data_IF_166486836099
#
_entry.id   IF_166486836099
#
_cell.length_a   1.000
_cell.length_b   1.000
_cell.length_c   1.000
_cell.angle_alpha   90.00
_cell.angle_beta   90.00
_cell.angle_gamma   90.00
#
_symmetry.space_group_name_H-M   'P 1'
#
loop_
_entity.id
_entity.type
_entity.pdbx_description
1 polymer ?
#
# COMPACT_ATOMS: atom_id res chain seq x y z
N UNK A 1 -7.65 -12.78 -10.70
CA UNK A 1 -6.59 -11.71 -10.54
C UNK A 1 -6.46 -10.66 -11.54
N UNK A 2 -6.46 -11.23 -13.21
CA UNK A 2 -5.83 -10.73 -14.36
C UNK A 2 -7.21 -9.24 -14.51
N UNK A 3 -8.28 -9.59 -14.31
CA UNK A 3 -9.44 -8.50 -14.60
C UNK A 3 -9.87 -8.00 -13.75
N UNK A 4 -10.42 -8.66 -12.60
CA UNK A 4 -11.29 -8.14 -11.25
C UNK A 4 -11.07 -6.65 -10.84
N UNK A 5 -9.38 -7.17 -10.37
CA UNK A 5 -8.43 -6.42 -9.35
C UNK A 5 -7.91 -4.81 -10.07
N UNK A 6 -7.69 -5.33 -11.13
CA UNK A 6 -7.83 -3.90 -12.59
C UNK A 6 -8.96 -2.90 -12.87
N UNK A 7 -10.07 -3.76 -12.60
CA UNK A 7 -11.42 -2.88 -12.31
C UNK A 7 -11.57 -2.24 -11.17
N UNK A 8 -11.08 -3.43 -10.11
CA UNK A 8 -11.23 -1.94 -8.30
C UNK A 8 -9.91 -1.24 -9.01
N UNK A 9 -8.81 -1.15 -9.54
CA UNK A 9 -7.49 -0.27 -9.46
C UNK A 9 -8.83 1.06 -10.13
N UNK A 10 -9.31 0.91 -11.22
CA UNK A 10 -9.81 1.87 -11.95
C UNK A 10 -10.91 2.55 -11.40
N UNK A 11 -11.25 1.60 -10.58
CA UNK A 11 -12.81 2.12 -9.37
C UNK A 11 -12.04 3.54 -8.54
N UNK A 12 -10.89 2.98 -7.90
CA UNK A 12 -10.41 3.93 -6.73
C UNK A 12 -9.52 4.90 -7.69
N UNK A 13 -8.89 4.83 -8.39
CA UNK A 13 -8.29 6.14 -9.16
C UNK A 13 -9.32 6.62 -9.57
N UNK A 14 -10.46 6.34 -10.26
CA UNK A 14 -11.60 7.84 -10.68
C UNK A 14 -12.25 8.05 -9.65
N UNK A 15 -12.19 7.46 -8.25
CA UNK A 15 -12.82 7.64 -6.98
C UNK A 15 -12.15 9.12 -5.80
N UNK A 16 -10.62 8.73 -6.57
CA UNK A 16 -9.64 9.67 -5.84
C UNK A 16 -10.41 11.08 -5.78
N UNK A 17 -9.99 12.00 -4.94
CA UNK A 17 -10.15 13.72 -5.09
C UNK A 17 -8.86 13.93 -6.25
N UNK A 18 -9.54 15.11 -6.87
CA UNK A 18 -8.55 15.79 -7.80
C UNK A 18 -7.45 15.56 -7.44
N UNK A 19 -6.91 16.41 -6.41
CA UNK A 19 -5.90 16.79 -5.82
C UNK A 19 -4.59 15.55 -5.60
N UNK A 20 -4.97 14.74 -5.43
CA UNK A 20 -4.46 13.34 -5.46
C UNK A 20 -4.44 12.42 -6.38
N UNK A 21 -5.03 12.43 -7.12
CA UNK A 21 -5.31 11.87 -8.36
C UNK A 21 -4.19 11.08 -9.45
N UNK A 22 -2.82 12.31 -9.66
CA UNK A 22 -1.94 11.71 -10.00
C UNK A 22 -1.33 11.00 -9.43
N UNK A 23 -0.70 10.77 -8.24
CA UNK A 23 -0.85 9.69 -7.23
C UNK A 23 -1.31 9.10 -7.27
N UNK A 24 -2.57 8.82 -7.00
CA UNK A 24 -3.08 7.30 -6.73
C UNK A 24 -2.94 6.39 -7.86
N UNK A 25 -3.13 7.63 -8.96
CA UNK A 25 -3.35 7.12 -10.36
C UNK A 25 -1.67 6.03 -10.61
N UNK A 26 -0.38 6.57 -10.35
CA UNK A 26 0.42 6.04 -10.30
C UNK A 26 0.70 4.53 -9.64
N UNK A 27 0.09 4.66 -8.17
CA UNK A 27 -0.03 3.72 -7.14
C UNK A 27 -0.66 2.38 -8.09
N UNK A 28 -1.81 2.68 -8.24
CA UNK A 28 -3.00 2.12 -9.05
C UNK A 28 -2.74 0.88 -9.90
N UNK A 29 -1.54 1.90 -11.24
CA UNK A 29 -1.34 1.01 -12.20
C UNK A 29 -0.18 0.18 -11.68
N UNK A 30 0.75 0.68 -11.07
CA UNK A 30 1.40 -0.09 -10.81
C UNK A 30 0.89 -1.22 -9.90
N UNK A 31 0.42 -1.55 -9.24
CA UNK A 31 -0.52 -2.37 -8.35
C UNK A 31 -0.94 -3.41 -9.16
N UNK A 32 -1.88 -2.73 -10.18
CA UNK A 32 -2.85 -3.49 -10.78
C UNK A 32 -2.05 -3.95 -12.04
N UNK A 33 -1.22 -3.59 -12.31
CA UNK A 33 -0.04 -4.04 -13.26
C UNK A 33 1.01 -5.25 -12.80
N UNK A 34 0.85 -5.10 -11.67
CA UNK A 34 1.78 -6.55 -10.56
C UNK A 34 0.68 -7.75 -10.61
N UNK A 35 -0.44 -7.49 -10.58
CA UNK A 35 -1.62 -8.24 -9.92
C UNK A 35 -1.91 -9.26 -11.61
N UNK A 36 -1.92 -8.06 -12.50
CA UNK A 36 -2.10 -8.45 -14.15
C UNK A 36 -1.25 -9.28 -14.49
N UNK A 37 0.23 -8.73 -14.03
CA UNK A 37 1.77 -9.67 -14.65
C UNK A 37 1.74 -10.78 -14.39
N UNK A 38 2.35 -10.70 -12.82
CA UNK A 38 2.43 -12.08 -12.17
C UNK A 38 1.17 -12.99 -11.22
N UNK A 39 0.11 -12.35 -11.01
CA UNK A 39 -1.29 -12.74 -10.06
C UNK A 39 -0.79 -12.09 -8.92
N UNK A 40 0.45 -11.75 -8.05
CA UNK A 40 0.55 -10.77 -6.83
C UNK A 40 -0.58 -9.99 -7.01
N UNK A 41 -1.34 -10.53 -5.67
CA UNK A 41 -2.44 -9.08 -5.55
C UNK A 41 -2.67 -8.15 -4.46
N UNK A 42 -1.32 -8.22 -3.46
CA UNK A 42 -1.43 -7.53 -2.24
C UNK A 42 -1.08 -6.46 -2.51
N UNK A 43 -0.44 -5.95 -2.95
CA UNK A 43 -0.28 -4.73 -3.33
C UNK A 43 -1.42 -3.71 -3.60
N UNK A 44 -2.39 -4.28 -4.02
CA UNK A 44 -3.61 -3.52 -4.41
C UNK A 44 -4.88 -3.82 -3.61
N UNK A 45 -4.62 -5.22 -2.87
CA UNK A 45 -5.71 -5.32 -2.16
C UNK A 45 -5.43 -4.88 -0.38
N UNK A 46 -4.18 -4.71 0.07
CA UNK A 46 -3.66 -4.19 1.28
C UNK A 46 -4.06 -2.21 1.04
N UNK A 47 -4.59 -2.13 -0.14
CA UNK A 47 -5.24 -0.38 -0.27
C UNK A 47 -6.33 -0.30 0.12
N UNK A 48 -7.11 -0.96 0.13
CA UNK A 48 -8.63 -1.14 0.53
C UNK A 48 -8.91 -2.18 1.80
N UNK A 49 -7.69 -3.47 2.16
CA UNK A 49 -8.59 -4.36 2.97
C UNK A 49 -8.25 -3.91 4.53
N UNK A 50 -7.66 -2.27 4.66
CA UNK A 50 -7.73 -2.13 6.02
C UNK A 50 -8.54 -1.02 6.20
N UNK A 51 -8.89 -0.34 5.11
CA UNK A 51 -9.95 1.10 5.19
C UNK A 51 -10.99 1.08 5.00
N UNK A 52 -11.39 -0.27 4.48
CA UNK A 52 -12.70 -0.83 3.40
C UNK A 52 -12.65 -2.45 3.93
N UNK A 53 -13.25 -3.20 5.08
CA UNK A 53 -13.08 -4.58 5.19
C UNK A 53 -14.08 -4.86 4.48
N UNK A 54 -15.35 -4.26 4.24
CA UNK A 54 -16.35 -5.06 3.37
C UNK A 54 -16.29 -4.81 1.67
N UNK A 55 -15.35 -4.16 1.05
CA UNK A 55 -14.91 -4.57 -0.33
C UNK A 55 -14.23 -5.65 -0.30
N UNK A 56 -12.95 -6.07 1.00
CA UNK A 56 -12.33 -7.48 0.36
C UNK A 56 -13.15 -8.07 1.07
N UNK A 57 -14.35 -8.10 1.92
CA UNK A 57 -15.17 -9.07 1.56
C UNK A 57 -15.99 -9.78 0.67
N UNK A 58 -16.56 -8.83 -0.09
CA UNK A 58 -17.00 -8.76 -1.66
C UNK A 58 -15.55 -9.31 -2.91
N UNK A 59 -14.65 -8.62 -2.53
CA UNK A 59 -13.69 -9.40 -3.59
C UNK A 59 -13.26 -10.88 -3.34
N UNK A 60 -13.27 -11.32 -1.81
CA UNK A 60 -13.31 -12.53 -1.99
C UNK A 60 -14.47 -13.52 -2.20
N UNK A 61 -15.43 -12.71 -2.58
CA UNK A 61 -16.98 -13.74 -2.78
C UNK A 61 -16.65 -13.67 -4.40
N UNK A 62 -16.25 -12.34 -5.00
CA UNK A 62 -16.31 -12.57 -6.58
C UNK A 62 -15.32 -13.44 -6.83
N UNK A 63 -13.81 -13.15 -6.55
CA UNK A 63 -12.91 -14.60 -6.52
C UNK A 63 -12.95 -15.99 -6.64
N UNK A 64 -13.77 -16.48 -5.16
CA UNK A 64 -15.05 -17.67 -5.48
C UNK A 64 -15.81 -17.97 -6.50
N UNK A 65 -16.47 -17.05 -7.12
CA UNK A 65 -17.55 -16.76 -8.34
C UNK A 65 -16.85 -17.05 -9.24
N UNK A 66 -15.60 -16.19 -9.30
CA UNK A 66 -14.96 -16.67 -10.81
C UNK A 66 -14.12 -18.21 -11.05
N UNK A 67 -14.05 -18.89 -9.83
CA UNK A 67 -13.44 -20.27 -10.11
C UNK A 67 -14.70 -20.90 -10.32
N UNK A 68 -15.90 -21.08 -9.75
CA UNK A 68 -16.88 -21.29 -10.01
C UNK A 68 -17.25 -20.91 -11.37
N UNK A 69 -17.21 -20.00 -12.22
CA UNK A 69 -17.16 -19.86 -13.87
C UNK A 69 -15.94 -20.85 -14.16
N UNK A 70 -14.67 -20.57 -13.66
CA UNK A 70 -13.63 -21.60 -14.73
C UNK A 70 -14.32 -22.77 -14.56
N UNK A 71 -14.96 -23.28 -13.84
CA UNK A 71 -14.89 -25.20 -13.40
C UNK A 71 -16.66 -25.30 -14.76
N UNK A 72 -17.49 -23.92 -14.35
CA UNK A 72 -18.62 -24.35 -15.97
C UNK A 72 -18.25 -24.38 -17.06
N UNK A 73 -17.27 -23.67 -17.10
CA UNK A 73 -17.26 -23.42 -18.37
C UNK A 73 -15.49 -24.36 -18.96
N UNK A 74 -15.29 -24.90 -17.97
CA UNK A 74 -14.31 -25.97 -17.95
C UNK A 74 -12.76 -25.38 -18.10
N UNK A 75 -12.80 -24.30 -18.07
CA UNK A 75 -11.23 -23.45 -17.89
C UNK A 75 -10.00 -24.35 -17.06
N UNK A 76 -9.07 -24.48 -17.81
CA UNK A 76 -8.18 -26.08 -17.20
C UNK A 76 -6.85 -25.55 -17.29
N UNK A 77 -6.51 -24.00 -17.18
CA UNK A 77 -5.31 -23.13 -16.88
C UNK A 77 -4.75 -22.99 -15.71
N UNK A 78 -3.16 -24.51 -16.21
CA UNK A 78 -2.63 -24.10 -14.77
C UNK A 78 -2.12 -23.15 -14.08
N UNK A 79 -2.21 -23.05 -12.94
CA UNK A 79 -1.28 -21.74 -12.44
C UNK A 79 0.02 -22.42 -11.33
N UNK A 80 0.98 -21.44 -11.54
CA UNK A 80 2.31 -22.18 -10.88
C UNK A 80 2.26 -21.50 -9.41
N UNK A 81 1.82 -19.87 -9.29
CA UNK A 81 1.99 -19.40 -7.82
C UNK A 81 0.28 -19.06 -7.60
N UNK A 82 0.15 -17.74 -8.78
CA UNK A 82 -0.94 -16.94 -8.46
C UNK A 82 -2.13 -16.50 -10.04
N UNK A 83 -1.93 -17.02 -10.52
CA UNK A 83 -2.66 -17.43 -12.24
C UNK A 83 -2.54 -15.64 -12.68
N UNK A 84 -1.62 -15.17 -12.98
CA UNK A 84 -1.54 -13.90 -13.80
C UNK A 84 -1.08 -14.10 -15.20
N UNK A 85 -1.01 -13.23 -15.69
CA UNK A 85 -1.01 -13.18 -17.56
C UNK A 85 0.13 -14.38 -18.27
N UNK A 86 1.15 -14.32 -17.32
CA UNK A 86 2.49 -15.26 -17.59
C UNK A 86 1.97 -16.71 -17.38
N UNK A 87 0.67 -17.34 -16.53
CA UNK A 87 0.35 -18.12 -16.40
C UNK A 87 -0.36 -18.46 -17.39
N UNK A 88 -1.37 -17.63 -18.00
CA UNK A 88 -2.31 -17.58 -18.62
C UNK A 88 -1.66 -17.74 -20.39
N UNK A 89 -0.82 -17.19 -20.05
CA UNK A 89 0.40 -17.29 -21.59
C UNK A 89 0.62 -19.19 -21.73
N UNK A 90 1.60 -19.16 -20.59
CA UNK A 90 1.99 -20.34 -20.39
C UNK A 90 1.66 -21.64 -20.49
N UNK A 91 0.32 -21.56 -19.71
CA UNK A 91 -0.32 -22.67 -19.20
C UNK A 91 -1.67 -22.85 -19.65
N UNK A 92 -2.03 -21.84 -20.65
CA UNK A 92 -3.12 -21.69 -21.00
C UNK A 92 -2.72 -21.86 -22.68
N UNK A 93 -2.52 -20.73 -23.07
CA UNK A 93 -2.73 -20.56 -24.52
C UNK A 93 -1.67 -21.20 -25.38
N UNK A 94 -0.23 -21.27 -24.73
CA UNK A 94 0.86 -22.13 -25.10
C UNK A 94 0.28 -23.66 -25.09
N UNK A 95 -0.67 -24.37 -24.35
CA UNK A 95 -0.83 -25.59 -24.08
C UNK A 95 -2.21 -25.59 -24.80
N UNK A 96 -2.65 -24.62 -25.66
CA UNK A 96 -3.77 -25.19 -27.04
C UNK A 96 -5.30 -24.97 -26.25
N UNK A 97 -6.57 -24.51 -26.80
CA UNK A 97 -7.58 -23.94 -26.49
C UNK A 97 -8.23 -25.83 -26.36
N UNK A 98 -8.15 -26.48 -27.11
CA UNK A 98 -8.48 -28.09 -26.84
C UNK A 98 -8.21 -28.76 -25.53
N UNK A 99 -7.11 -28.45 -24.89
CA UNK A 99 -6.78 -28.71 -23.50
C UNK A 99 -7.43 -27.71 -22.26
N UNK A 100 -7.51 -26.29 -22.82
CA UNK A 100 -7.54 -25.42 -21.78
C UNK A 100 -8.28 -24.78 -21.65
N UNK A 101 -9.07 -24.20 -22.53
CA UNK A 101 -10.48 -23.74 -23.27
C UNK A 101 -10.16 -22.29 -22.32
N UNK A 102 -8.67 -21.52 -22.97
CA UNK A 102 -8.07 -20.39 -22.19
C UNK A 102 -8.73 -19.39 -23.03
N UNK A 103 -9.53 -19.60 -24.22
CA UNK A 103 -10.31 -18.51 -24.64
C UNK A 103 -11.44 -17.76 -24.13
N UNK A 104 -12.08 -18.94 -23.06
CA UNK A 104 -13.07 -18.02 -21.98
C UNK A 104 -12.18 -17.02 -21.13
N UNK A 105 -11.67 -17.49 -20.78
CA UNK A 105 -10.86 -16.43 -19.52
C UNK A 105 -11.04 -14.70 -20.07
N UNK A 106 -10.81 -14.66 -21.28
CA UNK A 106 -10.87 -13.03 -21.66
C UNK A 106 -12.48 -12.88 -21.52
N UNK A 107 -13.63 -13.25 -22.24
CA UNK A 107 -14.62 -12.71 -22.19
C UNK A 107 -15.43 -12.52 -20.69
N UNK A 108 -15.37 -13.91 -19.70
CA UNK A 108 -15.73 -13.76 -19.04
C UNK A 108 -14.80 -12.77 -17.58
N UNK A 109 -13.36 -12.66 -18.11
CA UNK A 109 -12.31 -11.40 -17.38
C UNK A 109 -13.12 -10.42 -17.79
N UNK A 110 -13.30 -9.59 -18.94
CA UNK A 110 -14.03 -8.43 -18.98
C UNK A 110 -15.29 -8.18 -18.23
N UNK A 111 -15.88 -9.41 -18.19
CA UNK A 111 -17.36 -9.14 -17.39
C UNK A 111 -16.81 -9.02 -16.17
N UNK A 112 -15.70 -9.76 -15.75
CA UNK A 112 -15.56 -9.84 -14.15
C UNK A 112 -14.86 -8.21 -13.86
N UNK A 113 -13.94 -7.58 -14.81
CA UNK A 113 -13.53 -6.03 -14.70
C UNK A 113 -14.69 -4.98 -14.80
N UNK A 114 -15.41 -5.20 -15.72
CA UNK A 114 -16.90 -4.19 -15.03
C UNK A 114 -17.41 -4.27 -14.04
N UNK A 115 -18.14 -5.47 -13.58
CA UNK A 115 -18.26 -6.18 -12.51
C UNK A 115 -17.56 -4.99 -11.15
N UNK A 116 -16.44 -5.89 -10.89
CA UNK A 116 -15.73 -4.93 -10.08
C UNK A 116 -15.38 -3.14 -10.27
N UNK A 117 -15.30 -3.00 -11.29
CA UNK A 117 -15.64 -1.59 -11.48
C UNK A 117 -16.60 -1.24 -11.14
N UNK A 118 -17.73 -1.41 -11.51
CA UNK A 118 -19.18 -1.49 -11.36
C UNK A 118 -19.49 -1.31 -9.19
N UNK A 119 -19.10 -2.18 -9.03
CA UNK A 119 -19.36 -2.39 -7.57
C UNK A 119 -18.21 -1.51 -6.77
N UNK A 120 -17.05 -1.19 -7.09
CA UNK A 120 -15.93 -1.14 -5.84
C UNK A 120 -16.34 0.51 -6.43
N UNK A 121 -16.67 1.21 -7.53
CA UNK A 121 -17.00 2.19 -7.67
C UNK A 121 -18.62 2.91 -6.84
N UNK A 122 -19.13 2.19 -6.65
CA UNK A 122 -20.57 2.19 -6.20
C UNK A 122 -20.51 2.09 -4.70
N UNK A 123 -19.62 0.79 -4.58
CA UNK A 123 -19.75 1.51 -2.70
C UNK A 123 -18.84 2.34 -2.23
N UNK A 124 -17.51 2.67 -2.86
CA UNK A 124 -16.48 3.72 -2.69
C UNK A 124 -17.30 4.37 -2.62
N UNK A 125 -18.36 5.24 -3.77
CA UNK A 125 -18.70 6.89 -3.59
C UNK A 125 -20.54 6.63 -2.37
N UNK A 126 -21.07 5.16 -2.19
CA UNK A 126 -22.32 5.46 -1.29
C UNK A 126 -22.39 5.24 -0.06
N UNK A 127 -20.75 4.67 0.50
CA UNK A 127 -20.63 4.72 1.85
C UNK A 127 -19.26 5.50 2.14
N UNK A 128 -19.07 6.48 1.32
CA UNK A 128 -17.82 7.00 1.47
C UNK A 128 -16.50 6.68 2.35
N UNK A 129 -16.61 5.38 1.53
CA UNK A 129 -14.93 4.68 1.87
C UNK A 129 -13.53 5.19 1.45
N UNK A 130 -12.75 5.25 2.52
CA UNK A 130 -11.33 6.11 2.79
C UNK A 130 -10.26 5.86 1.48
N UNK A 131 -10.89 4.97 0.18
CA UNK A 131 -9.80 4.42 -0.35
C UNK A 131 -8.80 5.52 -0.80
N UNK A 132 -7.52 5.43 -1.11
CA UNK A 132 -6.42 6.26 -1.82
C UNK A 132 -7.11 7.41 -2.36
N UNK A 133 -6.46 8.07 -1.80
CA UNK A 133 -7.14 9.99 -1.78
C UNK A 133 -7.93 10.23 -1.63
N UNK A 134 -9.00 9.45 -0.84
CA UNK A 134 -10.15 9.54 -0.69
C UNK A 134 -9.92 10.37 1.03
N UNK A 135 -8.73 10.17 1.57
CA UNK A 135 -8.92 10.36 3.12
C UNK A 135 -9.52 11.73 3.02
N UNK A 136 -10.01 12.08 4.51
CA UNK A 136 -10.23 13.54 4.67
C UNK A 136 -9.34 14.26 4.55
N UNK A 137 -9.37 15.52 4.35
CA UNK A 137 -7.83 16.23 4.76
C UNK A 137 -7.76 17.26 5.84
N UNK A 138 -7.44 16.02 6.15
CA UNK A 138 -7.12 15.56 8.19
C UNK A 138 -6.47 14.34 8.64
N UNK A 139 -5.43 13.75 7.83
CA UNK A 139 -4.74 12.73 8.25
C UNK A 139 -3.57 13.05 7.35
N UNK A 140 -3.25 14.02 7.12
CA UNK A 140 -1.48 14.31 7.25
C UNK A 140 -1.86 15.08 8.56
N UNK A 141 -1.47 14.41 9.77
CA UNK A 141 -1.66 15.35 10.92
C UNK A 141 -0.81 16.30 11.16
N UNK A 142 -0.95 17.34 10.53
CA UNK A 142 -0.42 19.00 10.61
C UNK A 142 -1.05 19.48 12.13
N UNK A 143 -1.48 18.84 12.87
CA UNK A 143 -1.55 19.41 14.46
C UNK A 143 -0.68 18.14 15.04
N UNK A 144 0.23 18.94 15.14
CA UNK A 144 1.81 19.02 16.30
C UNK A 144 2.91 18.51 15.25
N UNK A 145 2.66 17.45 14.03
CA UNK A 145 3.69 17.20 13.51
C UNK A 145 5.41 17.96 13.54
N UNK A 146 5.17 19.13 13.30
CA UNK A 146 6.51 19.96 13.49
C UNK A 146 6.89 20.14 14.71
N UNK A 147 5.82 19.88 15.92
CA UNK A 147 6.21 19.81 17.43
C UNK A 147 6.80 18.42 17.82
N UNK A 148 6.53 17.53 17.31
CA UNK A 148 6.64 16.01 17.53
C UNK A 148 8.15 16.24 17.12
N UNK A 149 8.65 16.83 15.23
CA UNK A 149 9.68 16.63 14.64
C UNK A 149 10.46 17.37 15.36
N UNK A 150 10.17 18.61 16.13
CA UNK A 150 11.44 19.60 16.82
C UNK A 150 12.10 18.48 18.70
N UNK A 151 10.75 18.22 19.13
CA UNK A 151 11.34 17.70 19.80
C UNK A 151 11.93 16.31 20.10
N UNK A 152 11.61 15.56 18.59
CA UNK A 152 12.81 14.30 18.40
C UNK A 152 14.09 15.10 18.28
N UNK A 153 14.42 15.87 17.32
CA UNK A 153 15.66 16.60 17.12
C UNK A 153 16.38 17.27 18.48
N UNK A 154 15.73 17.61 19.58
CA UNK A 154 16.06 17.94 20.65
C UNK A 154 16.47 17.16 21.10
N UNK A 155 15.85 15.91 21.33
CA UNK A 155 15.84 14.75 21.98
C UNK A 155 17.07 14.00 21.91
N UNK A 156 17.47 14.54 20.63
CA UNK A 156 18.66 13.77 20.04
C UNK A 156 19.95 14.56 20.26
N UNK A 157 19.59 15.74 21.00
CA UNK A 157 21.20 16.57 21.14
C UNK A 157 20.84 17.56 20.26
N UNK A 158 20.25 17.76 19.24
CA UNK A 158 19.98 19.13 18.52
C UNK A 158 20.52 18.72 17.10
N UNK A 159 20.26 19.63 16.28
CA UNK A 159 20.68 18.98 14.76
C UNK A 159 21.89 18.94 14.16
N UNK A 160 23.28 19.82 15.35
CA UNK A 160 24.42 19.25 15.17
C UNK A 160 24.57 17.77 15.58
N UNK A 161 24.30 17.65 16.56
CA UNK A 161 24.39 16.21 16.85
C UNK A 161 23.86 15.14 16.00
N UNK A 162 23.11 15.09 14.82
CA UNK A 162 22.40 14.32 13.96
C UNK A 162 23.61 13.88 12.59
N UNK A 163 23.87 12.93 12.14
CA UNK A 163 25.33 12.75 11.39
C UNK A 163 23.85 12.21 10.14
N UNK A 164 23.00 11.05 10.39
CA UNK A 164 22.03 10.40 9.80
C UNK A 164 21.69 10.00 9.97
N UNK A 165 19.75 10.13 9.08
CA UNK A 165 18.15 9.83 9.77
C UNK A 165 18.16 8.81 8.56
N UNK A 166 17.61 7.74 8.90
CA UNK A 166 17.41 6.54 7.96
C UNK A 166 16.30 5.97 9.27
N UNK A 167 15.00 5.10 8.42
CA UNK A 167 14.40 4.57 8.80
C UNK A 167 13.83 3.01 7.88
N UNK A 168 13.81 1.89 9.13
CA UNK A 168 13.07 0.77 8.92
C UNK A 168 11.43 0.31 8.37
N UNK A 169 10.69 -0.36 8.45
CA UNK A 169 9.66 -0.83 8.08
C UNK A 169 8.67 -0.44 9.91
N UNK A 170 9.47 -0.51 10.66
CA UNK A 170 9.02 0.19 12.24
C UNK A 170 9.65 1.04 13.17
N UNK A 171 11.46 1.41 12.80
CA UNK A 171 11.93 2.03 13.53
C UNK A 171 12.91 3.00 13.06
N UNK A 172 13.11 4.31 13.18
CA UNK A 172 13.89 5.38 13.02
C UNK A 172 14.89 4.99 13.79
N UNK A 173 15.81 5.33 12.58
CA UNK A 173 17.52 5.17 12.78
C UNK A 173 18.35 5.92 12.73
N UNK A 174 18.76 6.47 14.05
CA UNK A 174 19.79 7.96 14.04
C UNK A 174 21.04 7.29 14.06
N UNK A 175 22.18 7.76 13.44
CA UNK A 175 23.29 8.27 13.70
C UNK A 175 23.57 9.30 14.77
N UNK A 176 24.16 9.38 15.46
CA UNK A 176 24.66 10.80 16.13
C UNK A 176 26.10 11.20 16.09
N UNK A 177 26.36 12.40 16.22
CA UNK A 177 28.03 12.83 16.31
C UNK A 177 28.62 12.51 17.38
N UNK A 178 27.10 12.53 18.42
CA UNK A 178 28.02 12.52 19.98
C UNK A 178 27.36 11.65 20.92
N UNK A 179 27.14 10.73 21.84
CA UNK A 179 26.43 9.57 22.18
C UNK A 179 25.59 10.15 24.07
N UNK A 180 26.35 11.65 24.02
CA UNK A 180 25.80 12.10 25.43
C UNK A 180 24.66 13.40 25.64
N UNK A 181 24.17 13.42 24.61
CA UNK A 181 22.93 14.27 24.38
C UNK A 181 21.64 13.61 24.45
N UNK A 182 21.13 12.30 24.21
CA UNK A 182 20.23 11.64 24.28
C UNK A 182 19.25 11.73 25.36
N UNK A 183 17.72 12.18 25.28
CA UNK A 183 16.68 11.97 25.85
C UNK A 183 15.96 10.82 25.53
N UNK A 184 15.84 9.95 26.00
CA UNK A 184 15.05 8.92 25.86
C UNK A 184 13.58 8.89 26.89
N UNK A 185 13.34 10.05 27.89
CA UNK A 185 12.30 10.11 28.13
C UNK A 185 11.58 11.02 27.09
N UNK A 186 12.24 11.53 26.75
CA UNK A 186 11.46 12.76 25.54
C UNK A 186 11.44 11.97 24.62
N UNK A 187 11.91 11.36 23.97
CA UNK A 187 11.75 10.20 22.69
C UNK A 187 10.59 9.50 22.88
N UNK A 188 10.38 9.11 24.46
CA UNK A 188 9.44 7.98 24.22
C UNK A 188 7.92 9.01 24.76
N UNK A 189 7.84 9.82 24.98
CA UNK A 189 6.78 11.20 24.44
C UNK A 189 6.71 11.54 23.39
N UNK A 190 7.14 11.01 22.52
CA UNK A 190 7.04 11.46 21.03
C UNK A 190 5.72 10.09 20.43
N UNK A 191 5.43 9.44 21.13
CA UNK A 191 4.88 8.54 20.79
C UNK A 191 5.58 7.07 20.43
N UNK A 192 7.01 7.27 21.10
CA UNK A 192 7.66 6.15 20.74
C UNK A 192 7.45 5.05 21.69
N UNK A 193 7.01 3.52 21.15
CA UNK A 193 7.30 2.15 21.68
C UNK A 193 8.38 1.70 22.63
N UNK A 194 9.84 2.12 22.06
CA UNK A 194 11.09 1.81 22.60
C UNK A 194 12.19 2.47 22.40
N UNK A 195 12.73 2.74 22.86
CA UNK A 195 14.17 3.53 21.91
C UNK A 195 15.46 2.77 22.98
N UNK A 196 16.64 2.33 21.59
CA UNK A 196 17.31 1.66 21.85
C UNK A 196 18.65 2.37 21.68
N UNK A 197 19.81 2.55 22.72
CA UNK A 197 21.03 3.02 22.60
C UNK A 197 22.45 2.46 22.39
N UNK A 198 23.13 2.38 21.56
CA UNK A 198 24.23 2.01 21.40
C UNK A 198 25.39 2.66 20.92
N UNK A 199 26.18 3.03 21.44
CA UNK A 199 26.97 3.83 21.15
C UNK A 199 26.66 5.16 20.64
N UNK A 200 27.18 5.89 19.49
CA UNK A 200 26.21 6.61 18.36
C UNK A 200 24.95 6.23 17.64
N UNK A 201 24.74 4.94 17.43
CA UNK A 201 23.40 5.05 17.19
C UNK A 201 22.09 4.66 18.01
N UNK A 202 21.17 5.65 17.77
CA UNK A 202 19.79 5.16 18.26
C UNK A 202 18.72 4.79 17.62
N UNK A 203 17.61 4.05 18.06
CA UNK A 203 16.77 3.62 17.25
C UNK A 203 15.74 3.79 18.00
N UNK A 204 14.67 4.13 17.40
CA UNK A 204 13.31 4.32 17.89
C UNK A 204 11.90 4.02 17.33
N UNK A 205 11.47 3.28 18.26
CA UNK A 205 10.18 2.02 17.61
C UNK A 205 9.26 3.10 17.39
N UNK A 206 8.34 3.66 16.05
CA UNK A 206 7.56 4.06 15.99
C UNK A 206 6.14 3.67 15.74
N UNK A 207 6.64 2.21 14.50
CA UNK A 207 5.69 1.36 14.16
C UNK A 207 5.65 1.38 12.74
N UNK A 208 4.58 1.60 11.98
CA UNK A 208 4.57 1.51 10.79
C UNK A 208 4.36 3.00 10.06
N UNK A 209 3.80 3.90 11.08
CA UNK A 209 4.38 5.52 10.63
C UNK A 209 5.80 6.27 10.47
N UNK A 210 6.59 5.42 10.54
CA UNK A 210 8.10 6.06 10.56
C UNK A 210 8.43 6.32 9.66
N UNK A 211 7.70 6.14 8.19
CA UNK A 211 8.24 6.63 7.11
C UNK A 211 7.97 8.05 7.21
N UNK A 212 6.90 8.70 7.70
CA UNK A 212 6.02 9.73 7.86
C UNK A 212 7.25 10.61 8.69
N UNK A 213 7.56 10.10 10.19
CA UNK A 213 8.34 10.67 11.06
C UNK A 213 9.59 10.95 10.67
N UNK A 214 9.91 10.39 9.58
CA UNK A 214 11.87 10.16 8.91
C UNK A 214 11.75 11.10 8.21
N UNK A 215 10.52 11.84 7.06
CA UNK A 215 10.41 12.49 6.34
C UNK A 215 10.65 13.69 7.42
N UNK A 216 9.25 13.75 8.16
CA UNK A 216 9.33 15.21 9.09
C UNK A 216 10.56 15.72 10.02
N UNK A 217 11.77 14.85 10.28
CA UNK A 217 12.70 15.31 10.66
C UNK A 217 13.74 16.16 9.59
N UNK A 218 13.86 15.15 9.00
CA UNK A 218 14.80 15.76 7.29
C UNK A 218 14.15 16.94 6.69
N UNK A 219 12.62 17.20 6.88
CA UNK A 219 12.45 18.72 6.66
C UNK A 219 13.17 19.67 6.98
N UNK A 220 12.96 19.30 8.90
CA UNK A 220 13.40 20.49 9.43
C UNK A 220 15.04 20.57 9.20
N UNK A 221 15.44 19.27 9.02
CA UNK A 221 17.17 19.57 8.81
C UNK A 221 17.63 19.91 7.91
N UNK A 222 16.65 20.14 6.67
CA UNK A 222 16.74 21.12 5.46
C UNK A 222 16.20 22.44 5.28
N UNK A 223 15.66 22.74 6.12
CA UNK A 223 14.84 24.05 5.94
C UNK A 223 15.75 25.19 6.67
N UNK A 224 16.63 24.90 7.34
CA UNK A 224 17.91 25.97 8.72
C UNK A 224 19.14 26.16 7.69
N UNK A 225 19.18 25.05 6.41
CA UNK A 225 20.24 26.02 5.86
C UNK A 225 20.37 26.80 4.47
#
# INVERSE_FOLDING_TARGET
>A
MMFGLCGSALAIYHTAKPERKKVVGGLMLSAALTSFLTGITEPLEFSFLFVAPMLYVIHAVSDGLAFMMADIFNITVGQTFSGGFIDYLLFGVLQGNEKTNFLWVIPIGIVWFVLYYVIFRYLITKFNFKTPGREDEGVTETVEATDRAKMIIQALGGKENIDVVDCCATRLRVTLNSDKAVDKTMLTSTEARGVIQKGNGVQVIYGPHVTTIKNEVEELLENDK
#
